data_IF_313255383340
#
_entry.id   IF_313255383340
#
_cell.length_a   1.000
_cell.length_b   1.000
_cell.length_c   1.000
_cell.angle_alpha   90.00
_cell.angle_beta   90.00
_cell.angle_gamma   90.00
#
_symmetry.space_group_name_H-M   'P 1'
#
loop_
_entity.id
_entity.type
_entity.pdbx_description
1 polymer ?
#
# COMPACT_ATOMS: atom_id res chain seq x y z
N UNK A 1 11.42 11.26 67.47
CA UNK A 1 10.74 10.11 66.43
C UNK A 1 10.23 11.08 65.45
N UNK A 2 11.10 10.88 64.70
CA UNK A 2 10.66 11.30 62.76
C UNK A 2 10.86 9.92 62.04
N UNK A 3 9.33 9.78 61.62
CA UNK A 3 9.42 8.78 60.75
C UNK A 3 9.42 9.11 58.99
N UNK A 4 10.62 8.54 58.29
CA UNK A 4 10.29 8.56 57.02
C UNK A 4 9.76 7.96 56.54
N UNK A 5 8.70 8.16 55.24
CA UNK A 5 7.91 7.70 54.50
C UNK A 5 8.41 7.83 53.15
N UNK A 6 9.13 6.75 52.90
CA UNK A 6 9.37 6.66 51.57
C UNK A 6 8.36 6.31 50.78
N UNK A 7 7.65 7.05 49.84
CA UNK A 7 6.91 6.67 48.49
C UNK A 7 7.57 6.05 47.16
N UNK A 8 7.59 4.69 46.94
CA UNK A 8 8.10 4.26 45.69
C UNK A 8 6.85 4.74 45.03
N UNK A 9 7.26 5.83 43.82
CA UNK A 9 6.60 6.41 42.36
C UNK A 9 6.56 4.90 41.55
N UNK A 10 5.39 4.21 41.04
CA UNK A 10 5.86 3.47 40.26
C UNK A 10 5.63 3.98 38.83
N UNK A 11 7.03 4.37 38.08
CA UNK A 11 6.16 5.12 36.73
C UNK A 11 6.10 3.81 35.78
N UNK A 12 5.21 3.89 35.24
CA UNK A 12 4.39 2.62 34.42
C UNK A 12 4.81 3.34 32.82
N UNK A 13 5.86 2.83 31.98
CA UNK A 13 6.43 3.17 30.72
C UNK A 13 5.38 2.73 29.94
N UNK A 14 4.52 3.88 29.43
CA UNK A 14 3.41 2.91 27.96
C UNK A 14 4.59 3.38 27.69
N UNK A 15 4.91 2.26 26.72
CA UNK A 15 5.12 2.15 25.20
C UNK A 15 4.81 2.87 24.35
N UNK A 16 4.83 3.76 24.19
CA UNK A 16 4.28 4.30 22.40
C UNK A 16 4.79 4.17 21.18
N UNK A 17 3.85 3.30 21.10
CA UNK A 17 4.11 2.71 19.34
C UNK A 17 3.90 3.85 18.73
N UNK A 18 5.53 3.97 17.58
CA UNK A 18 5.53 4.86 16.75
C UNK A 18 5.39 4.21 15.96
N UNK A 19 4.01 4.57 14.99
CA UNK A 19 3.99 3.94 13.77
C UNK A 19 5.20 4.73 13.10
N UNK A 20 5.46 3.91 12.07
CA UNK A 20 6.56 3.78 11.50
C UNK A 20 6.84 5.33 10.91
N UNK A 21 7.00 6.55 10.90
CA UNK A 21 7.14 7.21 9.98
C UNK A 21 7.39 7.18 8.75
N UNK A 22 6.65 8.16 7.79
CA UNK A 22 7.03 7.47 6.38
C UNK A 22 8.18 8.56 6.35
N UNK A 23 9.06 8.02 5.15
CA UNK A 23 10.36 9.26 4.78
C UNK A 23 9.79 10.66 4.17
N UNK A 24 8.59 10.14 3.35
CA UNK A 24 8.14 11.05 2.05
C UNK A 24 6.82 10.31 0.92
N UNK A 25 6.62 10.47 0.56
CA UNK A 25 5.63 10.41 -0.51
C UNK A 25 6.25 8.58 -1.50
N UNK A 26 7.56 8.85 -1.17
CA UNK A 26 7.73 7.52 -1.86
C UNK A 26 8.75 7.13 -0.60
N UNK A 27 9.23 5.44 -0.73
CA UNK A 27 9.57 4.89 -0.73
C UNK A 27 10.67 3.77 -1.07
N UNK A 28 12.01 3.43 -0.83
CA UNK A 28 12.83 2.48 -1.24
C UNK A 28 12.54 0.86 -0.77
N UNK A 29 13.05 0.11 -1.28
CA UNK A 29 12.38 -1.42 -1.06
C UNK A 29 14.05 -1.64 0.43
N UNK A 30 14.69 -1.05 0.77
CA UNK A 30 15.32 -1.02 1.89
C UNK A 30 14.82 -0.97 3.06
N UNK A 31 14.12 0.49 2.85
CA UNK A 31 13.13 1.16 3.64
C UNK A 31 12.40 0.30 4.21
N UNK A 32 11.40 0.01 3.22
CA UNK A 32 10.07 -0.95 3.16
C UNK A 32 10.86 -2.52 3.96
N UNK A 33 11.63 -3.04 3.26
CA UNK A 33 12.06 -4.16 4.27
C UNK A 33 12.54 -3.90 5.59
N UNK A 34 13.42 -2.73 5.62
CA UNK A 34 13.60 -2.35 7.50
C UNK A 34 12.38 -1.98 8.32
N UNK A 35 10.95 -2.00 7.59
CA UNK A 35 10.48 -1.07 8.84
C UNK A 35 8.81 -2.33 8.59
N UNK A 36 8.95 -3.18 7.58
CA UNK A 36 7.75 -3.93 7.03
C UNK A 36 6.58 -4.54 8.31
N UNK A 37 6.89 -4.46 9.80
CA UNK A 37 6.01 -4.72 10.95
C UNK A 37 5.25 -3.29 11.25
N UNK A 38 5.60 -2.00 10.81
CA UNK A 38 5.31 -0.81 11.06
C UNK A 38 4.45 -0.18 9.96
N UNK A 39 4.17 -0.85 8.55
CA UNK A 39 3.25 -0.42 8.14
C UNK A 39 2.34 -1.74 6.87
N UNK A 40 1.21 -0.79 6.78
CA UNK A 40 0.79 -2.29 5.55
C UNK A 40 0.70 -1.77 4.39
N UNK A 41 1.52 -2.87 3.70
CA UNK A 41 1.23 -3.19 2.01
C UNK A 41 0.16 -3.18 1.01
N UNK A 42 0.02 -2.57 0.60
CA UNK A 42 -1.32 -2.12 -0.29
C UNK A 42 -0.46 -2.83 -1.59
N UNK A 43 -1.08 -4.25 -2.07
CA UNK A 43 -0.40 -4.44 -3.85
C UNK A 43 -1.94 -4.27 -4.76
N UNK A 44 -1.71 -3.29 -5.54
CA UNK A 44 -3.20 -2.46 -6.07
C UNK A 44 -2.75 -3.15 -8.03
N UNK A 45 -3.33 -3.96 -7.98
CA UNK A 45 -3.27 -4.88 -9.31
C UNK A 45 -4.80 -5.14 -10.28
N UNK A 46 -4.64 -5.74 -11.50
CA UNK A 46 -5.86 -6.01 -11.74
C UNK A 46 -6.29 -7.22 -11.74
N UNK A 47 -4.78 -8.31 -12.34
CA UNK A 47 -5.33 -9.64 -12.00
C UNK A 47 -4.58 -10.63 -10.47
N UNK A 48 -5.32 -10.93 -10.00
CA UNK A 48 -5.13 -11.42 -8.82
C UNK A 48 -3.75 -12.83 -8.76
N UNK A 49 -4.20 -13.62 -10.17
CA UNK A 49 -3.32 -14.57 -10.33
C UNK A 49 -2.47 -14.30 -10.34
N UNK A 50 -1.96 -12.92 -10.54
CA UNK A 50 -0.35 -12.52 -10.64
C UNK A 50 0.20 -12.95 -9.35
N UNK A 51 -0.38 -12.67 -7.97
CA UNK A 51 0.26 -12.81 -6.82
C UNK A 51 0.62 -14.37 -6.55
N UNK A 52 0.23 -15.16 -7.28
CA UNK A 52 0.91 -16.58 -6.63
C UNK A 52 1.87 -16.90 -7.61
N UNK A 53 1.83 -16.73 -9.51
CA UNK A 53 2.42 -17.24 -9.90
C UNK A 53 3.85 -16.78 -10.24
N UNK A 54 4.50 -18.11 -10.38
CA UNK A 54 6.36 -17.76 -10.62
C UNK A 54 6.49 -16.34 -11.19
N UNK A 55 7.53 -16.12 -11.07
CA UNK A 55 8.17 -15.29 -12.06
C UNK A 55 8.38 -15.74 -13.45
N UNK A 56 8.09 -15.07 -14.65
CA UNK A 56 8.54 -15.73 -16.23
C UNK A 56 9.94 -15.00 -16.22
N UNK A 57 10.73 -15.92 -16.17
CA UNK A 57 12.60 -15.14 -17.13
C UNK A 57 12.21 -15.54 -18.13
N UNK A 58 12.60 -14.36 -19.61
CA UNK A 58 12.99 -14.91 -20.82
C UNK A 58 14.71 -14.20 -20.96
N UNK A 59 15.08 -15.66 -21.63
CA UNK A 59 16.77 -15.12 -22.19
C UNK A 59 16.67 -14.05 -23.39
N UNK A 60 17.57 -13.31 -22.74
CA UNK A 60 18.17 -12.72 -24.29
C UNK A 60 18.55 -12.72 -25.22
N UNK A 61 18.07 -13.03 -26.47
CA UNK A 61 18.79 -14.06 -27.55
C UNK A 61 20.53 -13.43 -27.54
N UNK A 62 20.94 -12.41 -27.20
CA UNK A 62 21.94 -11.29 -27.82
C UNK A 62 22.88 -11.91 -26.83
N UNK A 63 22.71 -11.69 -25.80
CA UNK A 63 23.22 -11.79 -24.70
C UNK A 63 23.64 -13.06 -23.78
N UNK A 64 22.34 -13.68 -23.60
CA UNK A 64 21.61 -14.91 -22.80
C UNK A 64 21.71 -14.75 -21.51
N UNK A 65 21.66 -13.57 -21.16
CA UNK A 65 21.12 -12.99 -20.09
C UNK A 65 19.71 -13.30 -19.60
N UNK A 66 19.35 -13.94 -18.82
CA UNK A 66 18.00 -14.25 -18.02
C UNK A 66 17.43 -12.72 -17.61
N UNK A 67 16.21 -12.29 -18.28
CA UNK A 67 15.12 -10.91 -17.98
C UNK A 67 14.39 -11.47 -17.18
N UNK A 68 14.00 -10.84 -15.95
CA UNK A 68 12.72 -11.14 -15.62
C UNK A 68 11.43 -10.35 -16.62
N UNK A 69 10.37 -10.97 -17.23
CA UNK A 69 9.85 -10.43 -18.12
C UNK A 69 8.23 -10.59 -17.58
N UNK A 70 7.89 -10.72 -16.24
CA UNK A 70 7.03 -11.37 -15.28
C UNK A 70 7.50 -11.09 -14.16
N UNK A 71 6.71 -9.94 -12.95
CA UNK A 71 7.74 -10.30 -11.48
C UNK A 71 6.55 -11.43 -10.72
N UNK A 72 5.39 -11.41 -11.43
CA UNK A 72 4.33 -12.21 -10.07
C UNK A 72 5.06 -12.29 -8.88
N UNK A 73 4.20 -12.87 -7.73
CA UNK A 73 3.91 -13.20 -6.22
C UNK A 73 3.78 -11.92 -5.93
N UNK A 74 4.03 -11.58 -4.67
CA UNK A 74 3.56 -10.73 -3.87
C UNK A 74 4.66 -10.18 -2.66
N UNK A 75 4.79 -9.30 -2.08
CA UNK A 75 5.18 -8.99 -0.67
C UNK A 75 4.21 -9.82 0.69
N UNK A 76 5.42 -10.64 1.12
CA UNK A 76 4.37 -11.10 2.14
C UNK A 76 3.36 -10.32 3.12
N UNK A 77 2.11 -10.88 3.59
CA UNK A 77 1.46 -9.81 3.89
C UNK A 77 0.79 -8.63 3.49
N UNK A 78 0.80 -8.41 1.98
CA UNK A 78 0.30 -7.47 1.68
C UNK A 78 -1.27 -7.53 1.15
N UNK A 79 -1.87 -6.60 1.11
CA UNK A 79 -3.37 -6.77 0.83
C UNK A 79 -3.39 -6.16 -0.51
N UNK A 80 -4.15 -7.13 -1.81
CA UNK A 80 -4.52 -6.61 -2.84
C UNK A 80 -5.41 -5.91 -3.09
N UNK A 81 -5.60 -4.89 -3.29
CA UNK A 81 -6.44 -3.96 -4.23
C UNK A 81 -6.60 -4.45 -5.66
N UNK A 82 -7.89 -4.80 -5.67
CA UNK A 82 -8.58 -4.85 -6.80
C UNK A 82 -8.67 -3.35 -8.06
N UNK A 83 -7.34 -2.87 -8.89
CA UNK A 83 -7.53 -1.45 -9.27
C UNK A 83 -8.89 -1.42 -9.92
N UNK A 84 -9.75 -2.35 -10.79
CA UNK A 84 -11.06 -1.96 -11.37
C UNK A 84 -12.03 -2.02 -10.23
N UNK A 85 -12.12 -2.34 -9.22
CA UNK A 85 -13.17 -1.83 -8.00
C UNK A 85 -12.95 -0.54 -7.34
N UNK A 86 -11.80 0.14 -7.59
CA UNK A 86 -11.85 1.78 -6.37
C UNK A 86 -11.97 2.83 -8.04
N UNK A 87 -12.43 1.98 -8.87
CA UNK A 87 -13.41 3.03 -10.25
C UNK A 87 -14.78 2.78 -10.68
N UNK A 88 -15.21 3.67 -11.00
CA UNK A 88 -16.65 3.28 -10.99
C UNK A 88 -17.36 4.04 -12.49
N UNK A 89 -18.86 3.94 -12.43
CA UNK A 89 -19.11 4.61 -13.46
C UNK A 89 -20.03 5.55 -13.27
N UNK A 90 -20.45 6.62 -13.35
CA UNK A 90 -20.85 8.32 -13.22
C UNK A 90 -21.83 9.11 -14.40
N UNK A 91 -22.83 8.63 -14.08
CA UNK A 91 -23.93 10.07 -15.24
C UNK A 91 -23.19 11.87 -15.51
N UNK A 92 -22.90 11.77 -16.13
CA UNK A 92 -22.98 13.52 -15.79
C UNK A 92 -23.19 14.05 -16.87
N UNK A 93 -24.12 15.04 -17.11
CA UNK A 93 -24.84 15.74 -18.23
C UNK A 93 -25.93 14.49 -18.79
N UNK A 94 -26.24 13.50 -18.05
CA UNK A 94 -27.15 12.81 -19.09
C UNK A 94 -25.99 11.50 -19.80
N UNK A 95 -24.82 11.87 -19.90
CA UNK A 95 -23.64 10.86 -20.23
C UNK A 95 -23.30 9.79 -19.50
N UNK A 96 -23.01 8.15 -19.73
CA UNK A 96 -22.12 7.31 -19.27
C UNK A 96 -20.94 7.64 -19.04
N UNK A 97 -20.09 8.07 -18.35
CA UNK A 97 -18.57 8.11 -17.97
C UNK A 97 -18.06 6.45 -16.92
N UNK A 98 -16.97 6.68 -17.55
CA UNK A 98 -16.59 5.14 -17.15
C UNK A 98 -14.48 5.44 -16.56
N UNK A 99 -14.66 4.92 -15.25
CA UNK A 99 -13.43 4.83 -14.63
C UNK A 99 -13.42 6.30 -13.29
N UNK A 100 -14.76 6.56 -13.53
CA UNK A 100 -14.52 7.81 -12.38
C UNK A 100 -14.23 7.27 -11.26
N UNK A 101 -13.82 8.59 -10.59
CA UNK A 101 -13.48 8.23 -8.99
C UNK A 101 -14.94 7.41 -8.19
N UNK A 102 -15.26 6.73 -6.93
CA UNK A 102 -15.91 6.44 -6.31
C UNK A 102 -16.91 7.77 -5.53
N UNK A 103 -18.21 7.31 -5.19
CA UNK A 103 -17.59 8.23 -3.65
C UNK A 103 -17.74 7.39 -2.45
N UNK A 104 -17.48 8.12 -1.19
CA UNK A 104 -16.81 7.95 0.08
C UNK A 104 -17.03 6.45 0.67
N UNK A 105 -18.16 6.48 0.84
CA UNK A 105 -18.66 4.89 1.42
C UNK A 105 -18.78 3.92 0.44
N UNK A 106 -18.47 3.91 -1.15
CA UNK A 106 -18.20 2.77 -2.09
C UNK A 106 -16.45 2.31 -1.77
N UNK A 107 -16.14 3.29 -2.01
CA UNK A 107 -14.70 3.40 -1.85
C UNK A 107 -13.95 2.70 -0.44
N UNK A 108 -14.17 3.08 0.73
CA UNK A 108 -14.06 3.11 2.05
C UNK A 108 -14.96 1.56 1.93
N UNK A 109 -15.96 0.82 1.17
CA UNK A 109 -16.03 -0.28 1.27
C UNK A 109 -15.35 -1.21 0.58
N UNK A 110 -14.70 -0.94 -0.57
CA UNK A 110 -13.28 -1.35 -1.15
C UNK A 110 -12.24 -1.83 -0.25
N UNK A 111 -12.01 -0.62 0.54
CA UNK A 111 -10.97 -0.61 1.15
C UNK A 111 -11.05 -1.60 2.11
N UNK A 112 -12.22 -1.44 3.22
CA UNK A 112 -12.66 -2.29 3.87
C UNK A 112 -12.90 -3.97 3.53
N UNK A 113 -13.14 -3.83 2.79
CA UNK A 113 -13.42 -5.90 2.01
C UNK A 113 -11.73 -5.83 1.70
N UNK A 114 -10.84 -5.32 1.30
CA UNK A 114 -9.67 -5.96 1.78
C UNK A 114 -8.64 -6.23 2.81
N UNK A 115 -9.30 -5.20 3.85
CA UNK A 115 -8.77 -5.77 4.83
C UNK A 115 -7.35 -4.35 5.05
N UNK A 116 -8.26 -3.28 4.75
CA UNK A 116 -7.25 -2.42 4.94
C UNK A 116 -7.24 -1.66 6.56
N UNK A 117 -6.95 -1.38 7.54
CA UNK A 117 -6.68 -0.96 8.60
C UNK A 117 -7.11 0.73 8.43
N UNK A 118 -7.64 0.99 9.79
CA UNK A 118 -8.02 2.73 10.02
C UNK A 118 -5.97 2.67 10.39
N UNK A 119 -5.60 4.09 10.53
CA UNK A 119 -4.46 4.81 11.27
C UNK A 119 -3.55 4.14 11.36
N UNK A 120 -2.92 3.36 10.45
CA UNK A 120 -1.77 2.77 10.29
C UNK A 120 -1.00 3.32 8.93
N UNK A 121 0.32 3.62 9.07
CA UNK A 121 0.89 4.33 7.58
C UNK A 121 1.21 3.23 6.58
N UNK A 122 0.52 3.48 5.36
CA UNK A 122 0.31 2.55 4.24
C UNK A 122 1.63 2.80 3.10
N UNK A 123 1.64 2.01 2.61
CA UNK A 123 2.70 1.67 1.39
C UNK A 123 2.42 0.94 0.33
N UNK A 124 2.13 1.59 -0.36
CA UNK A 124 1.22 1.13 -1.78
C UNK A 124 2.13 0.61 -3.00
N UNK A 125 2.26 -0.39 -3.66
CA UNK A 125 2.89 -1.05 -4.11
C UNK A 125 2.04 -1.34 -5.80
N UNK A 126 2.88 -1.96 -6.42
CA UNK A 126 2.77 -2.38 -7.81
C UNK A 126 3.59 -3.22 -8.31
N UNK A 127 3.31 -3.50 -9.92
CA UNK A 127 4.30 -4.54 -10.60
C UNK A 127 5.54 -3.80 -10.73
N UNK A 128 5.61 -2.49 -11.18
CA UNK A 128 6.90 -1.86 -11.29
C UNK A 128 7.45 -2.46 -12.62
N UNK A 129 6.53 -3.05 -13.74
CA UNK A 129 7.11 -3.32 -15.29
C UNK A 129 6.49 -2.28 -15.99
N UNK A 130 5.56 -1.27 -15.96
CA UNK A 130 4.90 -0.46 -17.01
C UNK A 130 4.41 1.28 -16.09
N UNK A 131 4.47 1.77 -16.60
CA UNK A 131 4.13 3.58 -16.58
C UNK A 131 2.50 3.22 -15.83
N UNK A 132 2.00 1.89 -16.62
CA UNK A 132 0.32 1.52 -16.26
C UNK A 132 0.71 1.12 -15.20
N UNK A 133 1.47 0.97 -14.41
CA UNK A 133 1.69 -0.26 -12.80
C UNK A 133 1.67 1.31 -12.04
N UNK A 134 2.63 2.38 -12.40
CA UNK A 134 2.28 3.29 -11.51
C UNK A 134 1.47 4.07 -11.78
N UNK A 135 0.55 4.06 -12.89
CA UNK A 135 -0.62 5.06 -12.79
C UNK A 135 -1.67 3.78 -12.14
N UNK A 136 -1.45 2.66 -11.85
CA UNK A 136 -2.52 2.33 -10.40
C UNK A 136 -2.43 2.68 -9.16
N UNK A 137 -0.82 2.53 -8.53
CA UNK A 137 0.26 2.93 -7.02
C UNK A 137 -0.84 4.51 -7.21
N UNK A 138 -0.26 5.21 -8.25
CA UNK A 138 -0.27 6.81 -7.87
C UNK A 138 -2.37 7.20 -7.72
N UNK A 139 -2.95 6.02 -8.30
CA UNK A 139 -4.29 6.86 -8.69
C UNK A 139 -4.91 6.27 -7.53
N UNK A 140 -4.60 5.35 -6.57
CA UNK A 140 -4.89 4.64 -4.94
C UNK A 140 -4.72 5.38 -4.28
N UNK A 141 -3.18 5.95 -4.39
CA UNK A 141 -2.40 6.91 -3.45
C UNK A 141 -3.41 8.35 -3.43
N UNK A 142 -3.71 8.77 -4.60
CA UNK A 142 -4.65 10.33 -4.71
C UNK A 142 -6.40 9.85 -3.76
N UNK A 143 -7.12 8.52 -4.74
CA UNK A 143 -7.91 8.29 -3.77
C UNK A 143 -7.77 8.23 -1.88
N UNK A 144 -6.90 7.73 -1.71
CA UNK A 144 -7.03 7.64 -0.21
C UNK A 144 -6.75 9.14 0.00
N UNK A 145 -5.92 9.91 -0.03
CA UNK A 145 -5.62 10.94 0.26
C UNK A 145 -6.90 11.94 0.01
N UNK A 146 -7.22 11.76 -1.18
CA UNK A 146 -8.66 12.85 -1.25
C UNK A 146 -10.02 12.47 -0.15
N UNK A 147 -10.14 11.22 0.55
CA UNK A 147 -10.71 10.60 1.57
C UNK A 147 -10.03 10.91 3.06
N UNK A 148 -9.00 11.36 2.88
CA UNK A 148 -8.59 11.71 4.21
C UNK A 148 -7.39 11.00 4.45
N UNK A 149 -6.78 9.98 3.93
CA UNK A 149 -5.41 9.31 4.63
C UNK A 149 -4.25 10.01 4.19
N UNK A 150 -3.46 10.49 4.95
CA UNK A 150 -2.40 10.88 5.09
C UNK A 150 -1.24 10.52 5.37
N UNK A 151 -0.80 9.56 5.57
CA UNK A 151 0.49 8.90 6.20
C UNK A 151 0.85 7.72 5.46
N UNK A 152 0.97 8.21 3.64
CA UNK A 152 1.15 7.21 2.97
C UNK A 152 2.68 7.02 1.80
N UNK A 153 2.99 6.14 1.61
CA UNK A 153 3.71 6.27 0.54
C UNK A 153 3.55 5.62 -0.53
N UNK A 154 4.48 5.73 -1.62
CA UNK A 154 4.63 4.28 -2.69
C UNK A 154 5.90 3.70 -3.43
N UNK A 155 5.60 3.01 -2.87
CA UNK A 155 7.36 1.90 -3.26
C UNK A 155 7.84 2.19 -4.70
N UNK A 156 8.79 2.72 -4.72
CA UNK A 156 9.45 3.44 -5.96
C UNK A 156 10.57 1.94 -6.47
N UNK A 157 10.01 2.37 -7.61
CA UNK A 157 10.40 0.95 -8.72
C UNK A 157 9.46 0.21 -8.88
N UNK A 158 8.00 0.34 -7.71
CA UNK A 158 7.23 -0.89 -7.78
C UNK A 158 7.21 -2.19 -6.87
#
# INVERSE_FOLDING_TARGET
>A
MKKTILTLVLFWLATLVHAGTLPGPLVDAEWLAANRDKVVVLDVRIDPRTLTRAPVFRKDRKTGKKVLVQVNGHIPGALWIDYKKIRGTRIVDGRKVEKMILDKAAFEKVMQSAGVPGGKPLVIVSQGLSNGDMTMATRLYWQLKYYGSDDMAILDGG
#
